data_IF_965541096048
#
_entry.id   IF_965541096048
#
_cell.length_a   1.000
_cell.length_b   1.000
_cell.length_c   1.000
_cell.angle_alpha   90.00
_cell.angle_beta   90.00
_cell.angle_gamma   90.00
#
_symmetry.space_group_name_H-M   'P 1'
#
loop_
_entity.id
_entity.type
_entity.pdbx_description
1 polymer ?
#
# COMPACT_ATOMS: atom_id res chain seq x y z
N UNK A 1 -6.07 -3.89 -15.10
CA UNK A 1 -6.06 -2.97 -13.92
C UNK A 1 -4.18 -4.01 -13.24
N UNK A 2 -3.34 -2.97 -13.42
CA UNK A 2 -2.47 -3.42 -12.89
C UNK A 2 -1.93 -3.08 -11.25
N UNK A 3 -1.22 -3.86 -10.97
CA UNK A 3 -0.37 -3.64 -9.68
C UNK A 3 0.82 -2.72 -9.68
N UNK A 4 1.01 -1.58 -9.11
CA UNK A 4 2.52 -0.69 -8.42
C UNK A 4 2.82 -0.81 -7.20
N UNK A 5 4.04 -1.33 -7.48
CA UNK A 5 4.62 -1.27 -5.48
C UNK A 5 6.04 0.13 -6.07
N UNK A 6 6.25 0.67 -5.12
CA UNK A 6 7.03 1.81 -4.87
C UNK A 6 8.01 1.47 -3.66
N UNK A 7 8.86 0.72 -4.76
CA UNK A 7 10.17 0.24 -3.86
C UNK A 7 11.57 0.95 -3.96
N UNK A 8 11.69 1.76 -4.26
CA UNK A 8 12.84 3.08 -4.86
C UNK A 8 13.38 3.50 -3.54
N UNK A 9 13.01 3.24 -2.10
CA UNK A 9 13.27 3.96 -1.04
C UNK A 9 14.79 3.08 -0.14
N UNK A 10 15.42 3.98 0.21
CA UNK A 10 16.73 3.82 1.24
C UNK A 10 16.20 2.92 2.15
N UNK A 11 15.43 2.73 2.93
CA UNK A 11 14.82 1.81 4.27
C UNK A 11 15.69 2.38 5.52
N UNK A 12 16.64 3.86 5.60
CA UNK A 12 17.37 3.88 5.93
C UNK A 12 17.21 3.77 7.77
N UNK A 13 15.96 4.44 8.28
CA UNK A 13 14.85 4.78 9.01
C UNK A 13 15.17 3.37 10.11
N UNK A 14 14.31 1.87 9.61
CA UNK A 14 14.73 0.33 9.62
C UNK A 14 15.92 -0.17 10.25
N UNK A 15 16.99 0.39 9.22
CA UNK A 15 18.49 -0.17 9.03
C UNK A 15 19.52 0.54 10.33
N UNK A 16 19.00 1.87 11.05
CA UNK A 16 19.71 2.60 11.75
C UNK A 16 20.40 3.21 10.94
N UNK A 17 20.83 3.30 9.80
CA UNK A 17 21.05 4.26 8.66
C UNK A 17 22.49 3.42 8.35
N UNK A 18 22.43 2.09 8.78
CA UNK A 18 23.89 0.68 8.61
C UNK A 18 23.01 -0.11 7.41
N UNK A 19 23.57 0.56 6.34
CA UNK A 19 23.47 -0.01 4.77
C UNK A 19 22.40 0.01 3.94
N UNK A 20 22.92 -0.09 2.29
CA UNK A 20 21.53 0.35 1.65
C UNK A 20 20.78 -0.77 1.51
N UNK A 21 20.23 -1.67 2.41
CA UNK A 21 19.10 -2.66 2.38
C UNK A 21 17.87 -2.19 1.83
N UNK A 22 17.27 -1.99 1.00
CA UNK A 22 15.55 -1.46 0.85
C UNK A 22 15.04 -2.26 1.72
N UNK A 23 13.84 -1.34 2.52
CA UNK A 23 12.52 -1.99 3.26
C UNK A 23 12.26 -3.39 2.71
N UNK A 24 11.64 -2.99 1.18
CA UNK A 24 10.99 -3.81 0.33
C UNK A 24 11.70 -5.42 0.30
N UNK A 25 13.14 -5.72 0.61
CA UNK A 25 13.64 -6.99 0.93
C UNK A 25 14.30 -7.21 2.06
N UNK A 26 13.21 -6.30 3.05
CA UNK A 26 12.94 -6.81 4.78
C UNK A 26 12.09 -8.22 4.32
N UNK A 27 12.49 -9.50 5.29
CA UNK A 27 12.07 -10.86 5.35
C UNK A 27 11.45 -10.51 6.83
N UNK A 28 9.70 -11.38 6.65
CA UNK A 28 9.21 -11.39 7.78
C UNK A 28 8.27 -12.55 8.06
N UNK A 29 8.55 -13.61 8.28
CA UNK A 29 8.02 -14.99 8.19
C UNK A 29 8.95 -15.73 7.19
N UNK A 30 9.99 -15.47 6.77
CA UNK A 30 10.55 -16.27 5.66
C UNK A 30 10.68 -15.90 3.96
N UNK A 31 9.91 -14.14 4.47
CA UNK A 31 9.70 -14.24 3.04
C UNK A 31 9.51 -12.64 2.70
N UNK A 32 10.39 -12.52 1.56
CA UNK A 32 10.82 -10.58 1.67
C UNK A 32 9.53 -9.90 1.44
N UNK A 33 9.27 -8.71 2.40
CA UNK A 33 7.77 -8.10 1.88
C UNK A 33 7.25 -7.45 0.44
N UNK A 34 8.82 -7.57 -0.46
CA UNK A 34 8.35 -7.15 -1.60
C UNK A 34 7.61 -8.70 -2.09
N UNK A 35 8.21 -9.64 -2.23
CA UNK A 35 7.65 -11.18 -2.13
C UNK A 35 6.47 -11.07 -2.08
N UNK A 36 6.21 -11.15 -1.03
CA UNK A 36 5.11 -11.49 -0.27
C UNK A 36 3.68 -10.26 -0.92
N UNK A 37 4.19 -9.19 -1.37
CA UNK A 37 3.21 -7.97 -2.33
C UNK A 37 2.98 -8.47 -3.26
N UNK A 38 4.15 -9.15 -4.09
CA UNK A 38 3.86 -9.38 -5.29
C UNK A 38 3.03 -10.48 -5.33
N UNK A 39 2.77 -11.76 -4.86
CA UNK A 39 2.11 -12.83 -4.31
C UNK A 39 0.90 -12.84 -3.90
N UNK A 40 0.56 -11.91 -3.02
CA UNK A 40 -0.88 -11.12 -2.77
C UNK A 40 -1.62 -10.32 -4.09
N UNK A 41 -0.90 -9.77 -4.65
CA UNK A 41 -1.48 -9.03 -5.82
C UNK A 41 -1.62 -10.09 -6.72
N UNK A 42 -1.22 -10.62 -6.82
CA UNK A 42 -1.36 -11.78 -8.19
C UNK A 42 -2.24 -13.21 -7.88
N UNK A 43 -2.40 -13.12 -6.01
CA UNK A 43 -3.36 -14.48 -5.60
C UNK A 43 -4.94 -13.43 -6.00
N UNK A 44 -4.68 -12.01 -5.60
CA UNK A 44 -6.30 -11.37 -5.96
C UNK A 44 -6.44 -10.97 -7.31
N UNK A 45 -5.63 -11.77 -8.48
CA UNK A 45 -6.01 -11.53 -9.78
C UNK A 45 -5.26 -10.40 -10.05
N UNK A 46 -4.70 -9.31 -9.90
CA UNK A 46 -3.60 -8.86 -10.47
C UNK A 46 -2.33 -9.42 -11.00
N UNK A 47 -2.75 -9.97 -12.38
CA UNK A 47 -1.50 -10.74 -13.11
C UNK A 47 -0.50 -9.82 -13.37
N UNK A 48 -0.41 -8.35 -14.18
CA UNK A 48 0.85 -7.34 -14.36
C UNK A 48 1.12 -7.00 -12.89
N UNK A 49 2.53 -6.76 -13.13
CA UNK A 49 2.78 -5.73 -11.88
C UNK A 49 4.35 -5.05 -11.86
N UNK A 50 4.13 -4.19 -11.65
CA UNK A 50 4.90 -2.44 -11.93
C UNK A 50 5.96 -2.70 -10.75
N UNK A 51 7.31 -2.74 -10.74
CA UNK A 51 7.94 -2.33 -9.26
C UNK A 51 8.45 -1.18 -10.07
N UNK A 52 8.45 -0.47 -9.21
CA UNK A 52 9.24 1.02 -8.95
C UNK A 52 10.72 0.71 -7.99
N UNK A 53 11.66 0.99 -8.96
CA UNK A 53 13.34 0.86 -7.66
C UNK A 53 13.80 1.52 -8.12
N UNK A 54 14.78 1.79 -7.43
CA UNK A 54 15.98 3.07 -6.77
C UNK A 54 16.88 2.26 -6.33
N UNK A 55 17.30 2.64 -4.84
CA UNK A 55 18.05 2.19 -4.21
C UNK A 55 17.93 0.71 -4.32
N UNK A 56 19.68 0.52 -4.29
CA UNK A 56 19.89 -1.13 -4.59
C UNK A 56 19.20 -1.86 -5.32
N UNK A 57 18.42 -1.29 -6.85
CA UNK A 57 17.84 -1.84 -7.97
C UNK A 57 18.23 -2.69 -8.09
N UNK A 58 19.11 -3.36 -9.03
CA UNK A 58 19.54 -4.48 -9.27
C UNK A 58 19.73 -5.80 -8.07
N UNK A 59 19.62 -5.44 -6.74
CA UNK A 59 19.29 -6.78 -5.65
C UNK A 59 18.32 -7.16 -5.74
N UNK A 60 17.60 -5.97 -5.87
CA UNK A 60 15.83 -6.07 -6.23
C UNK A 60 15.17 -6.66 -7.39
N UNK A 61 16.16 -6.55 -8.20
CA UNK A 61 15.94 -7.18 -9.57
C UNK A 61 15.56 -8.48 -9.74
N UNK A 62 16.98 -9.19 -8.95
CA UNK A 62 17.12 -10.56 -8.40
C UNK A 62 16.22 -11.18 -7.70
N UNK A 63 15.64 -10.72 -6.93
CA UNK A 63 14.61 -11.27 -6.09
C UNK A 63 13.31 -11.60 -6.47
N UNK A 64 13.19 -10.53 -7.55
CA UNK A 64 11.79 -10.60 -8.29
C UNK A 64 11.61 -11.34 -9.37
N UNK A 65 11.13 -12.20 -10.07
CA UNK A 65 11.05 -12.43 -11.51
C UNK A 65 9.75 -12.04 -12.10
N UNK A 66 9.44 -11.78 -13.22
CA UNK A 66 7.79 -11.94 -14.05
C UNK A 66 7.73 -10.82 -13.81
N UNK A 67 7.93 -9.52 -14.09
CA UNK A 67 7.24 -8.29 -13.24
C UNK A 67 7.96 -7.09 -14.33
N UNK A 68 7.19 -6.07 -14.52
CA UNK A 68 8.14 -4.72 -15.21
C UNK A 68 8.31 -3.63 -14.29
N UNK A 69 9.73 -3.25 -14.25
CA UNK A 69 10.69 -2.71 -13.37
C UNK A 69 10.88 -1.31 -13.94
N UNK A 70 10.66 -0.09 -13.20
CA UNK A 70 10.61 1.25 -13.63
C UNK A 70 11.83 1.75 -12.69
N UNK A 71 12.75 2.04 -13.25
CA UNK A 71 13.78 3.09 -12.57
C UNK A 71 12.90 4.65 -12.01
N UNK A 72 13.65 4.51 -10.84
CA UNK A 72 14.06 6.09 -10.65
C UNK A 72 15.26 6.39 -10.32
N UNK A 73 16.03 7.11 -11.16
CA UNK A 73 17.55 6.70 -11.10
C UNK A 73 18.01 8.34 -10.25
N UNK A 74 17.05 9.36 -9.84
CA UNK A 74 17.31 10.18 -8.96
C UNK A 74 16.42 9.95 -7.40
N UNK A 75 16.42 8.65 -6.96
CA UNK A 75 15.79 8.45 -5.66
C UNK A 75 16.32 9.02 -4.64
N UNK A 76 17.53 9.50 -4.36
CA UNK A 76 17.48 10.25 -3.62
C UNK A 76 17.38 11.36 -3.51
N UNK A 77 16.88 12.40 -4.58
CA UNK A 77 16.49 13.71 -4.22
C UNK A 77 14.96 13.39 -4.55
N UNK A 78 14.32 12.67 -5.06
CA UNK A 78 12.46 12.67 -5.00
C UNK A 78 12.29 11.96 -4.08
N UNK A 79 10.49 11.75 -4.39
CA UNK A 79 10.47 11.14 -3.05
C UNK A 79 9.06 9.84 -3.82
N UNK A 80 8.15 9.63 -3.09
CA UNK A 80 6.76 8.68 -3.19
C UNK A 80 6.12 8.89 -4.61
N UNK A 81 5.98 10.11 -4.89
CA UNK A 81 5.02 11.15 -5.88
C UNK A 81 5.69 11.12 -6.99
N UNK A 82 7.07 11.11 -7.62
CA UNK A 82 7.92 11.14 -8.63
C UNK A 82 8.09 9.63 -8.78
N UNK A 83 8.33 8.71 -7.89
CA UNK A 83 8.58 7.32 -8.19
C UNK A 83 7.10 6.83 -8.52
N UNK A 84 6.05 7.09 -8.57
CA UNK A 84 4.64 6.95 -9.13
C UNK A 84 4.42 7.18 -10.45
N UNK A 85 5.11 8.62 -10.44
CA UNK A 85 5.01 9.50 -11.62
C UNK A 85 5.69 8.94 -12.75
N UNK A 86 7.09 8.68 -12.47
CA UNK A 86 7.65 7.44 -13.81
C UNK A 86 7.06 6.40 -14.47
N UNK A 87 6.12 5.87 -13.72
CA UNK A 87 5.68 4.77 -14.07
C UNK A 87 4.00 4.93 -14.22
N UNK A 88 4.01 6.10 -14.75
CA UNK A 88 2.47 6.49 -15.32
C UNK A 88 1.96 5.65 -16.64
N UNK A 89 3.16 5.46 -17.56
CA UNK A 89 2.64 4.78 -19.23
C UNK A 89 1.96 3.55 -18.91
N UNK A 90 2.48 2.85 -17.44
CA UNK A 90 1.61 1.52 -16.87
C UNK A 90 0.19 1.52 -16.55
N UNK A 91 -0.33 3.00 -16.03
CA UNK A 91 -1.21 3.33 -15.54
C UNK A 91 -2.69 3.45 -15.65
N UNK A 92 -2.63 3.85 -17.19
CA UNK A 92 -4.04 4.26 -18.11
C UNK A 92 -5.30 3.45 -18.19
N UNK A 93 -5.16 2.06 -17.67
CA UNK A 93 -5.65 1.05 -17.44
C UNK A 93 -6.75 1.13 -16.74
N UNK A 94 -6.27 1.70 -15.47
CA UNK A 94 -6.86 1.69 -13.95
C UNK A 94 -5.48 0.92 -13.64
N UNK A 95 -5.33 1.02 -12.04
CA UNK A 95 -4.06 0.49 -11.25
C UNK A 95 -4.49 0.30 -9.82
N UNK A 96 -3.71 -0.76 -8.96
CA UNK A 96 -3.79 -0.30 -7.36
C UNK A 96 -2.35 -0.32 -7.36
N UNK A 97 -1.99 0.70 -6.48
CA UNK A 97 -0.42 1.22 -5.93
C UNK A 97 -0.88 0.75 -4.53
N UNK A 98 0.42 0.37 -4.07
CA UNK A 98 1.19 0.05 -3.24
C UNK A 98 2.30 0.30 -2.57
N UNK A 99 2.70 0.73 -1.43
CA UNK A 99 3.76 0.72 -0.48
C UNK A 99 4.30 -0.75 -0.17
N UNK A 100 6.23 -0.38 -0.69
CA UNK A 100 6.36 -1.73 -0.15
C UNK A 100 6.77 -2.43 1.02
N UNK A 101 6.70 -1.47 1.95
CA UNK A 101 6.37 -1.72 3.19
C UNK A 101 5.52 -2.09 4.54
N UNK A 102 4.35 -2.39 3.25
CA UNK A 102 3.22 -2.63 4.47
C UNK A 102 3.07 -4.32 4.24
N UNK A 103 2.75 -4.83 5.29
CA UNK A 103 2.14 -5.85 5.80
C UNK A 103 0.77 -6.01 5.86
N UNK A 104 0.01 -6.89 5.14
CA UNK A 104 -1.48 -6.79 5.53
C UNK A 104 -1.71 -8.42 5.41
N UNK A 105 -3.36 -8.07 5.89
CA UNK A 105 -4.29 -9.33 5.58
C UNK A 105 -4.59 -9.88 4.12
N UNK A 106 -4.65 -11.00 3.44
CA UNK A 106 -5.09 -10.86 2.03
C UNK A 106 -6.29 -10.12 1.92
N UNK A 107 -7.52 -10.58 2.62
CA UNK A 107 -8.57 -10.42 2.19
C UNK A 107 -8.43 -8.37 2.42
N UNK A 108 -7.77 -7.87 2.68
CA UNK A 108 -7.64 -6.61 2.57
C UNK A 108 -7.45 -5.68 1.32
N UNK A 109 -6.45 -6.46 0.77
CA UNK A 109 -6.56 -5.97 -0.89
C UNK A 109 -7.79 -7.04 -1.33
N UNK A 110 -8.86 -8.10 -1.02
CA UNK A 110 -9.45 -8.19 -1.74
C UNK A 110 -10.64 -7.39 -1.59
N UNK A 111 -10.85 -6.83 -0.68
CA UNK A 111 -12.00 -5.85 -0.24
C UNK A 111 -11.90 -4.86 -1.21
N UNK A 112 -10.71 -4.17 -0.91
CA UNK A 112 -10.19 -3.10 -2.10
C UNK A 112 -10.41 -3.14 -3.48
N UNK A 113 -10.32 -4.74 -3.99
CA UNK A 113 -10.06 -4.55 -5.52
C UNK A 113 -11.46 -4.97 -5.48
N UNK A 114 -12.21 -5.60 -4.97
CA UNK A 114 -13.32 -6.27 -4.73
C UNK A 114 -14.95 -5.07 -4.76
N UNK A 115 -14.15 -3.79 -4.18
CA UNK A 115 -15.63 -2.72 -3.36
C UNK A 115 -16.11 -1.80 -4.90
N UNK A 116 -17.10 -1.79 -5.21
CA UNK A 116 -18.05 -1.16 -5.95
C UNK A 116 -17.71 0.37 -6.54
N UNK A 117 -17.26 1.08 -5.40
CA UNK A 117 -15.92 2.10 -5.90
C UNK A 117 -14.68 1.32 -7.16
N UNK A 118 -14.88 2.89 -8.01
CA UNK A 118 -13.19 2.64 -9.27
C UNK A 118 -12.31 3.29 -8.34
N UNK A 119 -11.97 4.10 -7.59
CA UNK A 119 -11.40 4.95 -6.72
C UNK A 119 -11.58 4.73 -5.38
N UNK A 120 -10.45 4.16 -5.05
CA UNK A 120 -10.69 3.58 -3.58
C UNK A 120 -9.52 3.63 -2.94
N UNK A 121 -9.55 3.61 -1.25
CA UNK A 121 -8.25 3.20 -0.35
C UNK A 121 -8.04 2.57 0.52
N UNK A 122 -7.67 1.73 1.18
CA UNK A 122 -7.81 1.38 2.26
C UNK A 122 -7.73 2.01 3.38
N UNK A 123 -8.32 2.26 4.69
CA UNK A 123 -8.12 2.88 5.68
C UNK A 123 -8.41 2.37 6.87
N UNK A 124 -7.58 2.20 7.42
CA UNK A 124 -7.49 1.90 9.55
C UNK A 124 -8.32 3.47 9.56
N UNK A 125 -9.58 3.12 10.24
CA UNK A 125 -10.47 3.86 11.24
C UNK A 125 -9.66 4.25 12.39
N UNK A 126 -9.65 5.25 12.78
CA UNK A 126 -9.42 5.69 14.15
C UNK A 126 -10.22 4.66 15.15
N UNK A 127 -9.92 4.33 16.63
CA UNK A 127 -10.67 3.66 17.34
C UNK A 127 -9.68 4.78 18.78
N UNK A 128 -10.76 4.50 20.05
CA UNK A 128 -10.53 5.14 21.67
C UNK A 128 -9.13 4.96 21.40
N UNK A 129 -8.34 3.70 21.36
CA UNK A 129 -7.26 3.54 21.44
C UNK A 129 -6.07 4.16 20.65
N UNK A 130 -6.60 4.39 19.76
CA UNK A 130 -5.33 5.20 18.13
C UNK A 130 -5.19 6.15 18.93
N UNK A 131 -3.54 6.43 19.01
CA UNK A 131 -2.62 7.33 18.77
C UNK A 131 -1.98 7.91 17.66
N UNK A 132 -2.28 8.98 16.99
CA UNK A 132 -1.07 9.44 15.85
C UNK A 132 -0.25 9.73 16.43
N UNK A 133 1.00 9.93 15.75
CA UNK A 133 2.00 10.56 15.75
C UNK A 133 2.20 11.56 14.56
N UNK A 134 3.34 12.18 14.22
CA UNK A 134 3.40 12.53 12.97
C UNK A 134 3.48 12.08 12.13
N UNK A 135 3.99 10.54 11.63
CA UNK A 135 4.29 9.27 10.79
C UNK A 135 3.49 9.48 10.36
N UNK A 136 2.47 8.76 11.04
CA UNK A 136 1.19 8.43 9.89
C UNK A 136 0.50 9.47 8.94
N UNK A 137 -0.17 8.55 7.78
CA UNK A 137 -0.85 9.36 6.90
C UNK A 137 -2.39 9.89 7.74
N UNK A 138 -2.39 10.74 7.84
CA UNK A 138 -3.84 10.69 8.60
C UNK A 138 -4.70 11.54 7.61
N UNK A 139 -5.94 10.98 7.55
CA UNK A 139 -6.98 11.16 6.39
C UNK A 139 -8.22 11.33 7.14
N UNK A 140 -8.91 12.10 6.62
CA UNK A 140 -10.07 12.76 7.26
C UNK A 140 -10.88 12.63 5.96
N UNK A 141 -12.38 11.89 6.25
CA UNK A 141 -13.23 11.34 5.41
C UNK A 141 -15.17 11.88 5.98
N UNK A 142 -15.88 11.89 5.21
CA UNK A 142 -17.08 12.76 4.69
C UNK A 142 -17.77 12.10 4.12
N UNK A 143 -19.05 11.05 4.48
CA UNK A 143 -19.80 10.42 3.84
C UNK A 143 -18.79 9.30 3.35
N UNK A 144 -18.16 8.82 3.60
CA UNK A 144 -17.36 7.37 2.88
C UNK A 144 -15.87 7.95 2.12
N UNK A 145 -16.46 9.49 1.65
CA UNK A 145 -14.93 9.76 0.81
C UNK A 145 -13.84 10.91 1.76
N UNK A 146 -12.84 10.75 1.15
CA UNK A 146 -11.69 10.79 1.46
C UNK A 146 -12.10 12.59 1.30
N UNK A 147 -11.92 13.67 2.30
CA UNK A 147 -12.33 14.86 2.02
C UNK A 147 -10.72 15.62 2.11
N UNK A 148 -9.72 14.84 3.05
CA UNK A 148 -8.32 15.69 3.46
C UNK A 148 -7.16 14.05 3.87
N UNK A 149 -6.01 14.53 3.46
CA UNK A 149 -5.23 13.64 3.79
C UNK A 149 -3.27 14.58 3.80
N UNK A 150 -3.07 14.13 5.18
CA UNK A 150 -2.02 15.02 5.62
C UNK A 150 -0.75 14.18 6.72
N UNK A 151 -0.19 14.42 6.93
CA UNK A 151 1.33 13.82 7.66
C UNK A 151 0.84 14.96 8.93
N UNK A 152 0.93 16.47 8.40
CA UNK A 152 0.78 17.36 9.49
C UNK A 152 -0.89 17.38 9.83
N UNK A 153 -1.58 16.73 9.80
CA UNK A 153 -3.10 16.77 10.08
C UNK A 153 -3.03 17.07 11.38
N UNK A 154 -4.10 17.30 12.43
CA UNK A 154 -4.20 17.18 13.37
C UNK A 154 -4.83 16.03 13.95
N UNK A 155 -4.07 15.19 15.10
CA UNK A 155 -4.51 13.96 15.55
C UNK A 155 -6.55 13.84 15.29
N UNK A 156 -6.72 14.94 15.94
CA UNK A 156 -8.52 15.18 16.18
C UNK A 156 -8.95 15.56 15.37
N UNK A 157 -8.58 15.53 14.04
CA UNK A 157 -8.93 15.93 12.78
C UNK A 157 -9.30 14.89 11.67
N UNK A 158 -8.63 13.86 12.38
CA UNK A 158 -8.26 12.36 11.55
C UNK A 158 -9.92 11.29 12.10
N UNK A 159 -9.88 11.06 10.83
CA UNK A 159 -10.92 10.10 11.07
C UNK A 159 -10.01 8.30 10.85
N UNK A 160 -8.88 8.00 10.35
CA UNK A 160 -8.10 7.47 10.02
C UNK A 160 -6.57 7.32 9.25
N UNK A 161 -6.21 6.04 9.34
CA UNK A 161 -4.60 6.11 8.94
C UNK A 161 -4.84 5.58 7.59
N UNK A 162 -4.06 5.76 6.11
CA UNK A 162 -4.02 5.28 4.89
C UNK A 162 -2.94 4.07 5.05
N UNK A 163 -3.07 3.34 4.73
CA UNK A 163 -2.61 1.84 4.57
C UNK A 163 -1.05 1.81 3.48
N UNK A 164 -1.29 3.11 2.82
CA UNK A 164 -0.53 2.98 1.54
C UNK A 164 -1.11 2.16 0.42
N UNK A 165 -2.09 1.75 0.52
CA UNK A 165 -2.68 0.92 -0.93
C UNK A 165 -3.65 1.63 -1.42
N UNK A 166 -3.88 1.82 -2.60
CA UNK A 166 -5.02 2.89 -3.36
C UNK A 166 -4.99 2.36 -4.61
N UNK A 167 -6.67 1.82 -5.02
CA UNK A 167 -6.77 1.51 -6.36
C UNK A 167 -7.46 2.84 -7.33
N UNK A 168 -7.38 3.10 -8.31
CA UNK A 168 -7.93 3.95 -9.35
C UNK A 168 -8.59 3.09 -10.77
N UNK A 169 -9.82 3.28 -11.00
CA UNK A 169 -10.14 3.12 -12.76
C UNK A 169 -9.12 3.85 -13.28
N UNK A 170 -9.84 3.16 -15.00
CA UNK A 170 -9.27 4.02 -15.96
C UNK A 170 -9.79 5.66 -15.95
N UNK A 171 -10.82 5.63 -15.33
CA UNK A 171 -11.00 7.51 -15.41
C UNK A 171 -10.22 8.26 -14.19
N UNK A 172 -10.15 7.59 -13.15
CA UNK A 172 -9.23 7.84 -11.89
C UNK A 172 -7.73 7.86 -12.37
N UNK A 173 -7.53 6.59 -13.16
CA UNK A 173 -5.89 6.67 -13.59
C UNK A 173 -5.46 8.02 -14.34
N UNK A 174 -6.61 8.42 -15.14
CA UNK A 174 -6.01 9.22 -16.34
C UNK A 174 -6.06 10.72 -15.54
N UNK A 175 -7.11 10.84 -14.82
CA UNK A 175 -7.26 12.17 -13.48
C UNK A 175 -5.98 12.12 -12.99
N UNK A 176 -5.81 11.30 -11.91
CA UNK A 176 -4.39 10.92 -11.00
C UNK A 176 -2.94 11.55 -11.73
N UNK A 177 -2.83 10.96 -13.41
CA UNK A 177 -1.47 11.43 -14.11
C UNK A 177 -1.59 12.81 -14.19
N UNK A 178 -2.97 13.32 -14.58
CA UNK A 178 -2.82 14.92 -14.65
C UNK A 178 -2.70 15.25 -13.66
N UNK A 179 -2.87 15.14 -12.27
CA UNK A 179 -2.37 16.23 -11.30
C UNK A 179 -1.12 15.76 -10.96
N UNK A 180 -0.38 14.35 -10.81
CA UNK A 180 0.83 14.13 -11.04
C UNK A 180 1.50 14.51 -11.73
N UNK A 181 1.47 15.05 -12.92
CA UNK A 181 2.24 16.26 -14.21
C UNK A 181 2.23 17.40 -13.63
N UNK A 182 0.76 17.92 -13.04
CA UNK A 182 0.92 19.52 -12.67
C UNK A 182 1.91 19.85 -11.63
N UNK A 183 1.84 18.34 -10.33
CA UNK A 183 2.83 18.28 -9.46
C UNK A 183 4.28 18.58 -9.61
N UNK A 184 4.72 17.66 -10.67
CA UNK A 184 5.95 17.58 -11.37
C UNK A 184 6.22 18.83 -11.66
N UNK A 185 5.76 19.23 -12.77
CA UNK A 185 6.05 20.56 -13.35
C UNK A 185 5.84 21.71 -12.29
N UNK A 186 5.16 21.79 -11.59
CA UNK A 186 5.73 22.79 -10.44
C UNK A 186 6.74 22.35 -9.43
N UNK A 187 7.69 21.65 -9.60
CA UNK A 187 8.80 21.06 -8.81
C UNK A 187 8.62 20.32 -7.61
N UNK A 188 7.50 20.03 -7.15
CA UNK A 188 7.18 18.94 -6.16
C UNK A 188 7.46 18.07 -6.21
N UNK A 189 8.55 17.69 -6.59
CA UNK A 189 9.51 15.95 -7.04
C UNK A 189 9.35 15.15 -5.49
N UNK A 190 9.79 16.15 -4.58
CA UNK A 190 10.19 15.73 -3.28
C UNK A 190 9.29 15.19 -2.49
N UNK A 191 7.98 15.47 -3.27
CA UNK A 191 6.70 15.21 -2.16
C UNK A 191 5.72 13.66 -2.18
N UNK A 192 5.38 13.09 -1.07
CA UNK A 192 4.02 11.75 -0.91
C UNK A 192 3.47 11.64 -1.97
N UNK A 193 3.42 10.30 -2.31
CA UNK A 193 2.09 10.30 -3.47
C UNK A 193 0.71 10.60 -2.54
N UNK A 194 0.47 10.63 -1.51
CA UNK A 194 -0.60 10.93 -0.85
C UNK A 194 -1.23 12.77 -1.01
N UNK A 195 -0.22 13.42 -1.62
CA UNK A 195 -0.12 14.93 -2.00
C UNK A 195 -1.05 14.80 -3.35
N UNK A 196 -0.89 13.68 -4.39
CA UNK A 196 -1.33 13.83 -5.35
C UNK A 196 -3.34 13.20 -5.35
N UNK A 197 -3.05 12.37 -4.38
CA UNK A 197 -4.33 11.71 -4.26
C UNK A 197 -5.35 12.85 -3.23
N UNK A 198 -4.86 13.59 -2.81
CA UNK A 198 -5.17 15.23 -1.69
C UNK A 198 -6.08 15.71 -3.08
N UNK A 199 -4.87 16.15 -4.12
CA UNK A 199 -5.30 17.07 -5.22
C UNK A 199 -6.29 15.94 -6.17
N UNK A 200 -6.94 14.94 -6.22
CA UNK A 200 -7.27 13.59 -6.89
C UNK A 200 -8.61 14.43 -5.86
N UNK A 201 -9.02 14.13 -4.99
CA UNK A 201 -10.21 13.99 -3.56
C UNK A 201 -10.99 15.01 -4.06
N UNK A 202 -10.09 16.58 -4.46
CA UNK A 202 -11.10 17.31 -5.06
C UNK A 202 -11.60 17.80 -5.92
N UNK A 203 -11.03 16.86 -7.16
CA UNK A 203 -12.00 16.94 -8.13
C UNK A 203 -13.08 15.50 -8.81
N UNK A 204 -12.19 14.31 -7.76
CA UNK A 204 -13.15 12.76 -8.10
C UNK A 204 -13.55 12.28 -6.67
N UNK A 205 -14.47 12.18 -6.50
CA UNK A 205 -14.57 10.84 -5.12
C UNK A 205 -13.17 9.43 -4.66
N UNK A 206 -12.61 10.07 -4.10
CA UNK A 206 -11.95 8.61 -3.41
C UNK A 206 -12.65 8.48 -2.14
N UNK A 207 -12.86 7.13 -2.20
CA UNK A 207 -13.68 6.39 -1.52
C UNK A 207 -12.82 5.61 0.10
N UNK A 208 -13.23 5.67 1.33
CA UNK A 208 -12.44 4.78 2.26
C UNK A 208 -12.87 3.54 2.14
N UNK A 209 -12.66 2.55 2.06
CA UNK A 209 -12.38 0.77 2.54
C UNK A 209 -12.11 0.58 3.53
N UNK A 210 -12.39 0.90 4.93
CA UNK A 210 -12.00 0.17 6.37
C UNK A 210 -11.58 -1.25 6.15
N UNK A 211 -10.41 -1.01 7.07
CA UNK A 211 -9.96 -2.56 7.17
C UNK A 211 -10.62 -3.55 8.59
N UNK A 212 -11.68 -3.32 8.47
CA UNK A 212 -12.61 -4.12 9.81
C UNK A 212 -11.49 -4.85 10.91
N UNK A 213 -10.60 -4.52 11.24
CA UNK A 213 -9.68 -4.65 12.63
C UNK A 213 -8.71 -5.75 11.69
N UNK A 214 -9.07 -6.33 10.55
CA UNK A 214 -8.36 -7.19 10.02
C UNK A 214 -6.95 -6.63 10.50
N UNK A 215 -5.81 -7.33 10.47
CA UNK A 215 -4.02 -6.78 10.86
C UNK A 215 -3.84 -6.84 10.11
N UNK A 216 -2.80 -5.52 9.69
CA UNK A 216 -1.59 -5.48 9.28
C UNK A 216 -0.82 -4.30 10.09
N UNK A 217 0.56 -3.92 9.37
CA UNK A 217 1.38 -2.56 9.98
C UNK A 217 2.00 -2.27 8.70
N UNK A 218 2.54 -0.92 8.66
CA UNK A 218 3.77 -0.56 7.64
C UNK A 218 5.13 -0.79 9.10
N UNK A 219 5.92 -0.91 8.03
CA UNK A 219 7.36 -1.56 8.64
C UNK A 219 8.56 -0.03 8.56
N UNK A 220 8.42 1.18 9.18
CA UNK A 220 9.16 1.80 9.49
C UNK A 220 10.27 1.82 10.41
N UNK A 221 10.46 1.39 11.13
CA UNK A 221 11.59 1.43 12.60
C UNK A 221 11.68 -0.16 12.96
N UNK A 222 12.57 -0.35 13.63
CA UNK A 222 12.69 -1.87 14.55
C UNK A 222 11.67 -1.93 15.08
N UNK A 223 10.72 -1.18 15.71
CA UNK A 223 9.74 -1.35 16.55
C UNK A 223 8.50 -2.22 15.89
N UNK A 224 8.61 -1.65 14.39
CA UNK A 224 7.01 -2.03 13.79
C UNK A 224 7.57 -2.90 12.94
N UNK A 225 8.69 -3.81 12.75
CA UNK A 225 9.37 -4.72 12.42
C UNK A 225 9.12 -6.21 13.58
N UNK A 226 9.84 -5.89 14.88
CA UNK A 226 9.03 -6.44 16.17
C UNK A 226 7.79 -6.87 15.98
N UNK A 227 7.00 -5.76 15.86
CA UNK A 227 5.30 -5.90 16.24
C UNK A 227 4.94 -6.47 14.88
N UNK A 228 5.64 -6.49 13.55
CA UNK A 228 5.15 -7.25 11.98
C UNK A 228 5.73 -8.56 12.37
N UNK A 229 6.72 -9.11 13.23
CA UNK A 229 7.02 -10.84 13.26
C UNK A 229 6.25 -11.25 14.61
N UNK A 230 5.76 -10.44 15.58
CA UNK A 230 5.24 -11.18 16.50
C UNK A 230 3.75 -11.08 16.67
N UNK A 231 3.36 -9.82 16.45
CA UNK A 231 1.89 -9.91 16.50
C UNK A 231 0.88 -9.95 15.03
N UNK A 232 1.45 -9.41 14.24
CA UNK A 232 0.44 -9.28 13.01
C UNK A 232 0.60 -10.09 12.07
N UNK A 233 1.55 -10.89 11.76
CA UNK A 233 2.54 -12.22 11.26
C UNK A 233 1.37 -13.43 12.07
N UNK A 234 1.74 -13.75 13.17
CA UNK A 234 1.07 -14.63 13.60
C UNK A 234 -1.06 -14.31 13.43
N UNK A 235 -1.40 -13.30 13.85
CA UNK A 235 -2.93 -12.77 13.53
C UNK A 235 -3.28 -13.49 12.17
N UNK A 236 -2.53 -12.75 11.05
CA UNK A 236 -2.80 -13.17 9.70
C UNK A 236 -2.94 -14.51 9.56
N UNK A 237 -1.98 -15.54 9.74
CA UNK A 237 -1.71 -16.45 9.82
C UNK A 237 -2.84 -17.51 10.50
N UNK A 238 -3.44 -16.97 11.91
CA UNK A 238 -4.56 -18.04 12.07
C UNK A 238 -5.95 -17.40 11.98
N UNK A 239 -5.72 -16.30 11.20
CA UNK A 239 -6.90 -16.15 10.68
C UNK A 239 -7.45 -16.83 9.11
N UNK A 240 -6.43 -16.76 8.33
CA UNK A 240 -5.67 -17.30 7.22
C UNK A 240 -6.59 -19.04 7.62
N UNK A 241 -6.16 -19.58 8.96
CA UNK A 241 -5.90 -20.87 9.47
C UNK A 241 -7.83 -21.12 9.55
N UNK A 242 -8.39 -20.49 10.30
CA UNK A 242 -9.53 -20.11 10.27
C UNK A 242 -10.45 -20.60 9.28
N UNK A 243 -10.30 -19.39 7.96
CA UNK A 243 -10.98 -19.88 6.95
C UNK A 243 -10.79 -20.55 6.33
N UNK A 244 -9.79 -21.63 6.38
CA UNK A 244 -9.32 -22.15 5.61
C UNK A 244 -10.25 -24.04 6.02
N UNK A 245 -10.74 -23.66 7.11
CA UNK A 245 -11.09 -24.97 8.02
C UNK A 245 -12.77 -24.80 8.35
N UNK A 246 -13.42 -23.96 7.59
CA UNK A 246 -14.77 -23.73 7.59
C UNK A 246 -15.26 -24.88 6.23
N UNK A 247 -14.70 -24.81 5.28
CA UNK A 247 -15.52 -25.53 4.63
C UNK A 247 -15.62 -26.84 4.32
N UNK A 248 -14.12 -27.38 4.90
CA UNK A 248 -14.54 -28.92 5.69
C UNK A 248 -15.47 -29.19 7.02
N UNK A 249 -15.60 -28.14 7.71
CA UNK A 249 -17.14 -28.92 8.72
C UNK A 249 -18.12 -28.48 8.22
N UNK A 250 -18.20 -28.16 6.94
CA UNK A 250 -19.96 -27.39 6.40
C UNK A 250 -20.05 -29.58 5.66
N UNK A 251 -18.81 -29.52 5.06
CA UNK A 251 -19.09 -31.00 4.51
C UNK A 251 -19.17 -31.76 5.17
N UNK A 252 -18.28 -31.91 6.20
CA UNK A 252 -18.63 -32.83 7.13
C UNK A 252 -20.08 -32.90 8.25
N UNK A 253 -20.53 -32.06 8.19
CA UNK A 253 -22.12 -31.86 8.70
C UNK A 253 -23.23 -32.14 7.54
N UNK A 254 -22.93 -32.05 6.36
CA UNK A 254 -23.59 -32.54 5.27
C UNK A 254 -23.79 -34.32 4.82
N UNK A 255 -22.48 -34.94 5.54
CA UNK A 255 -22.05 -36.09 5.55
C UNK A 255 -22.40 -36.90 6.33
N UNK A 256 -23.43 -36.57 7.47
CA UNK A 256 -23.63 -36.68 8.81
C UNK A 256 -25.11 -36.49 8.65
N UNK A 257 -26.08 -35.99 8.08
CA UNK A 257 -27.14 -35.76 7.67
C UNK A 257 -27.67 -36.69 6.49
#
# INVERSE_FOLDING_TARGET
MRGVILAAGRGSRLNGGRGDMPKCLVTVGGETLLSRNVRLLRDAGVKEVVIVVGCAAETVRRTIGGVTYVDNPIFADTNSLYSLWLSRPHLTDGFVVMNCDVLLHPQLLVDLLTAHHEDALLLSYRDLATQFSDEEMKVRVRCGQVVDMSKTMSPDDADGENLGVVKFGPAGARLLIEEMNALVAAGETRAWVPRAFRAFARRRPLHAIGTRGLPWTEIDFPDDYRRAVEVVLPAIESDLSKMATVPLLAQQMKRSA
#
